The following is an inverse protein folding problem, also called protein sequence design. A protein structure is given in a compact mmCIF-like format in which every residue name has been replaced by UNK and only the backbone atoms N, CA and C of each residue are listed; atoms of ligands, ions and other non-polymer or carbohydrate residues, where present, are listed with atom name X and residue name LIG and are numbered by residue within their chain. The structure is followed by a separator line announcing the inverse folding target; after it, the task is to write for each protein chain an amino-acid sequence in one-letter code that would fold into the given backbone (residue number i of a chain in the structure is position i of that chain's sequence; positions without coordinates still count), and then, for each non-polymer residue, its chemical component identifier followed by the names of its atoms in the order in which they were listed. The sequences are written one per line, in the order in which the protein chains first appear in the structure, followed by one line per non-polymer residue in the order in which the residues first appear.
data_IF_041882981145
#
_entry.id   IF_041882981145
#
_cell.length_a   1.000
_cell.length_b   1.000
_cell.length_c   1.000
_cell.angle_alpha   90.00
_cell.angle_beta   90.00
_cell.angle_gamma   90.00
#
_symmetry.space_group_name_H-M   'P 1'
#
loop_
_entity.id
_entity.type
_entity.pdbx_description
1 polymer ?
#
# COMPACT_ATOMS: atom_id res chain seq x y z
N UNK A 1 -21.60 -23.83 -31.39
CA UNK A 1 -21.05 -25.35 -31.65
C UNK A 1 -21.93 -26.17 -31.44
N UNK A 2 -22.13 -27.26 -31.88
CA UNK A 2 -23.45 -28.48 -31.13
C UNK A 2 -22.95 -29.44 -30.49
N UNK A 3 -23.09 -29.94 -29.58
CA UNK A 3 -22.74 -31.22 -28.63
C UNK A 3 -23.57 -32.28 -28.12
N UNK A 4 -23.14 -33.32 -28.18
CA UNK A 4 -24.49 -34.17 -27.88
C UNK A 4 -24.57 -33.88 -26.06
N UNK A 5 -23.60 -33.68 -25.67
CA UNK A 5 -23.06 -32.98 -24.07
C UNK A 5 -24.21 -31.95 -23.55
N UNK A 6 -25.37 -32.58 -22.89
CA UNK A 6 -26.33 -31.44 -22.41
C UNK A 6 -25.84 -30.99 -21.13
N UNK A 7 -25.12 -30.91 -20.03
CA UNK A 7 -24.94 -31.27 -18.53
C UNK A 7 -23.70 -31.52 -18.79
N UNK A 8 -23.02 -30.49 -17.54
CA UNK A 8 -21.85 -30.71 -16.87
C UNK A 8 -22.03 -30.27 -14.85
N UNK A 9 -21.43 -31.50 -14.41
CA UNK A 9 -21.40 -31.27 -12.82
C UNK A 9 -20.43 -30.62 -12.09
N UNK A 10 -20.54 -29.61 -12.28
CA UNK A 10 -19.54 -28.48 -11.28
C UNK A 10 -18.86 -29.07 -9.23
N UNK A 11 -17.55 -28.52 -9.24
CA UNK A 11 -16.93 -28.98 -8.29
C UNK A 11 -17.91 -29.16 -6.91
N UNK A 12 -18.98 -28.39 -6.71
CA UNK A 12 -19.93 -28.28 -5.68
C UNK A 12 -20.97 -28.96 -5.72
N UNK A 13 -20.96 -30.30 -6.76
CA UNK A 13 -21.38 -30.93 -7.39
C UNK A 13 -22.96 -30.87 -8.13
N UNK A 14 -23.29 -29.51 -7.99
CA UNK A 14 -24.42 -28.74 -9.29
C UNK A 14 -24.06 -29.16 -10.62
N UNK A 15 -25.14 -29.42 -11.18
CA UNK A 15 -25.84 -29.85 -12.08
C UNK A 15 -26.13 -28.66 -13.39
N UNK A 16 -25.43 -28.15 -14.42
CA UNK A 16 -25.47 -27.09 -15.23
C UNK A 16 -25.67 -27.23 -16.38
N UNK A 17 -26.31 -26.63 -17.08
CA UNK A 17 -26.24 -27.15 -18.70
C UNK A 17 -24.62 -26.69 -18.87
N UNK A 18 -24.37 -27.50 -20.23
CA UNK A 18 -23.29 -27.60 -21.03
C UNK A 18 -23.11 -26.90 -21.82
N UNK A 19 -21.89 -25.65 -22.12
CA UNK A 19 -21.48 -24.80 -22.70
C UNK A 19 -20.33 -24.93 -23.33
N UNK A 20 -20.28 -25.07 -24.15
CA UNK A 20 -18.57 -25.47 -25.23
C UNK A 20 -18.26 -24.54 -25.53
N UNK A 21 -18.64 -22.98 -25.42
CA UNK A 21 -18.12 -22.13 -25.98
C UNK A 21 -17.29 -21.31 -24.74
N UNK A 22 -17.51 -21.99 -23.15
CA UNK A 22 -16.43 -21.63 -22.41
C UNK A 22 -15.01 -22.73 -22.19
N UNK A 23 -15.02 -23.21 -22.86
CA UNK A 23 -13.81 -24.44 -23.16
C UNK A 23 -12.68 -23.31 -24.17
N UNK A 24 -13.54 -22.88 -25.34
CA UNK A 24 -12.83 -22.76 -26.01
C UNK A 24 -12.29 -20.63 -25.71
N UNK A 25 -13.03 -20.39 -24.93
CA UNK A 25 -12.50 -19.16 -24.38
C UNK A 25 -11.86 -19.38 -23.11
N UNK A 26 -11.35 -20.44 -22.73
CA UNK A 26 -10.47 -20.54 -21.52
C UNK A 26 -9.59 -21.19 -22.29
N UNK A 27 -9.43 -21.71 -23.24
CA UNK A 27 -7.81 -22.12 -24.67
C UNK A 27 -7.29 -20.76 -24.99
N UNK A 28 -8.61 -19.78 -25.61
CA UNK A 28 -8.25 -18.81 -26.00
C UNK A 28 -7.20 -17.97 -25.14
N UNK A 29 -7.88 -17.36 -23.56
CA UNK A 29 -7.39 -16.67 -22.64
C UNK A 29 -5.64 -17.65 -22.54
N UNK A 30 -5.38 -18.90 -22.35
CA UNK A 30 -4.04 -19.50 -22.32
C UNK A 30 -3.19 -19.17 -23.68
N UNK A 31 -3.79 -19.31 -24.80
CA UNK A 31 -3.05 -19.05 -26.02
C UNK A 31 -2.50 -17.41 -25.89
N UNK A 32 -3.91 -16.28 -25.67
CA UNK A 32 -3.31 -14.88 -25.36
C UNK A 32 -1.88 -14.76 -24.65
N UNK A 33 -2.00 -15.22 -23.56
CA UNK A 33 -1.15 -15.38 -22.09
C UNK A 33 0.31 -15.92 -22.41
N UNK A 34 0.51 -16.65 -23.47
CA UNK A 34 1.81 -16.86 -24.24
C UNK A 34 2.18 -16.06 -25.68
N UNK A 35 1.67 -15.01 -26.17
CA UNK A 35 1.78 -14.17 -27.20
C UNK A 35 2.09 -14.85 -27.95
N UNK A 36 1.03 -15.52 -28.69
CA UNK A 36 1.06 -16.63 -29.64
C UNK A 36 -0.31 -16.05 -30.61
N UNK A 37 -0.52 -15.27 -31.54
CA UNK A 37 -1.20 -14.68 -32.07
C UNK A 37 -2.19 -16.01 -33.00
N UNK A 38 -3.16 -16.66 -32.33
CA UNK A 38 -4.14 -17.73 -33.21
C UNK A 38 -5.62 -17.53 -32.55
N UNK A 39 -6.71 -16.64 -32.88
CA UNK A 39 -7.64 -16.81 -32.15
C UNK A 39 -8.52 -18.44 -33.17
N UNK A 40 -8.32 -18.53 -34.30
CA UNK A 40 -8.70 -19.53 -35.12
C UNK A 40 -8.31 -21.00 -34.50
N UNK A 41 -6.81 -21.18 -33.92
CA UNK A 41 -6.37 -22.10 -33.22
C UNK A 41 -7.18 -22.70 -31.62
N UNK A 42 -7.75 -21.72 -30.91
CA UNK A 42 -8.71 -21.88 -29.78
C UNK A 42 -9.79 -22.55 -29.94
N UNK A 43 -10.39 -22.07 -31.20
CA UNK A 43 -11.75 -22.57 -31.81
C UNK A 43 -11.69 -24.44 -32.23
N UNK A 44 -10.98 -24.54 -33.02
CA UNK A 44 -10.02 -25.86 -33.20
C UNK A 44 -10.14 -26.68 -32.58
N UNK A 45 -9.44 -26.42 -31.49
CA UNK A 45 -8.78 -26.86 -29.86
C UNK A 45 -9.69 -26.75 -29.48
N UNK A 46 -11.20 -26.20 -29.42
CA UNK A 46 -12.15 -26.46 -28.57
C UNK A 46 -12.96 -27.46 -29.02
N UNK A 47 -13.09 -27.63 -30.38
CA UNK A 47 -14.00 -28.44 -31.12
C UNK A 47 -13.86 -29.96 -30.79
N UNK A 48 -11.98 -30.25 -30.85
CA UNK A 48 -11.46 -31.85 -30.35
C UNK A 48 -11.32 -32.00 -28.84
N UNK A 49 -11.78 -30.96 -27.83
CA UNK A 49 -11.78 -31.15 -26.79
C UNK A 49 -13.38 -32.01 -26.54
N UNK A 50 -14.35 -31.12 -27.09
CA UNK A 50 -15.73 -31.30 -27.09
C UNK A 50 -15.81 -32.41 -27.78
N UNK A 51 -15.34 -32.93 -29.19
CA UNK A 51 -15.81 -34.57 -29.76
C UNK A 51 -14.83 -35.29 -28.61
N UNK A 52 -13.67 -35.37 -28.00
CA UNK A 52 -13.15 -36.45 -27.27
C UNK A 52 -13.79 -36.31 -25.86
N UNK A 53 -14.74 -35.10 -25.45
CA UNK A 53 -15.46 -35.17 -24.55
C UNK A 53 -16.78 -36.44 -24.82
N UNK A 54 -17.48 -36.22 -26.04
CA UNK A 54 -18.89 -36.95 -26.35
C UNK A 54 -18.52 -38.47 -26.65
N UNK A 55 -17.38 -38.91 -27.01
CA UNK A 55 -16.58 -39.96 -27.37
C UNK A 55 -16.35 -40.92 -25.71
N UNK A 56 -15.92 -40.02 -24.65
CA UNK A 56 -15.36 -40.96 -23.40
C UNK A 56 -16.73 -40.49 -22.20
N UNK A 57 -17.67 -39.92 -22.78
CA UNK A 57 -18.95 -39.27 -21.74
C UNK A 57 -20.36 -39.98 -22.03
N UNK A 58 -20.19 -41.11 -23.23
CA UNK A 58 -21.69 -40.91 -23.84
C UNK A 58 -23.22 -41.53 -23.02
N UNK A 59 -22.69 -41.63 -21.89
CA UNK A 59 -23.75 -41.79 -20.83
C UNK A 59 -23.54 -41.19 -19.28
N UNK A 60 -22.50 -39.95 -19.68
CA UNK A 60 -22.17 -40.11 -17.90
C UNK A 60 -21.73 -38.60 -17.80
N UNK A 61 -22.43 -37.72 -16.93
CA UNK A 61 -22.42 -36.13 -17.14
C UNK A 61 -21.08 -35.91 -16.70
N UNK A 62 -19.86 -35.88 -17.69
CA UNK A 62 -18.58 -34.91 -17.19
C UNK A 62 -18.36 -34.10 -16.21
N UNK A 63 -17.31 -34.58 -15.43
CA UNK A 63 -16.85 -33.19 -14.44
C UNK A 63 -16.45 -32.42 -14.86
N UNK A 64 -16.23 -30.90 -14.39
CA UNK A 64 -15.46 -29.77 -14.33
C UNK A 64 -13.66 -30.01 -14.62
N UNK A 65 -13.22 -31.26 -13.86
CA UNK A 65 -12.02 -31.87 -13.90
C UNK A 65 -11.82 -32.25 -15.18
N UNK A 66 -12.73 -33.54 -15.70
CA UNK A 66 -12.61 -34.41 -16.76
C UNK A 66 -12.59 -33.22 -18.40
N UNK A 67 -12.66 -32.24 -18.07
CA UNK A 67 -12.95 -31.30 -19.16
C UNK A 67 -11.78 -30.53 -19.01
N UNK A 68 -11.27 -30.16 -18.02
CA UNK A 68 -9.55 -29.39 -17.87
C UNK A 68 -8.43 -30.15 -18.16
N UNK A 69 -8.77 -31.80 -18.11
CA UNK A 69 -7.67 -32.70 -18.17
C UNK A 69 -7.86 -33.30 -19.45
N UNK A 70 -8.46 -32.89 -20.20
CA UNK A 70 -8.66 -33.50 -22.04
C UNK A 70 -8.33 -31.86 -22.80
N UNK A 71 -8.46 -31.05 -22.36
CA UNK A 71 -8.28 -29.85 -23.19
C UNK A 71 -6.72 -29.82 -22.40
N UNK A 72 -5.74 -29.93 -21.46
CA UNK A 72 -4.53 -30.33 -21.25
C UNK A 72 -3.74 -31.73 -22.07
N UNK A 73 -4.58 -32.96 -22.50
CA UNK A 73 -4.09 -34.01 -22.90
C UNK A 73 -4.32 -33.45 -24.76
N UNK A 74 -5.28 -32.57 -25.55
CA UNK A 74 -5.28 -31.55 -26.55
C UNK A 74 -4.10 -31.16 -26.87
N UNK A 75 -4.17 -30.22 -26.23
CA UNK A 75 -2.78 -29.01 -25.93
C UNK A 75 -1.86 -29.59 -26.44
N UNK A 76 -1.30 -30.75 -25.70
CA UNK A 76 -0.28 -31.47 -25.72
C UNK A 76 0.25 -32.30 -27.05
N UNK A 77 -0.86 -33.16 -27.10
CA UNK A 77 -1.05 -33.68 -28.54
C UNK A 77 -1.10 -33.17 -29.42
N UNK A 78 -1.40 -31.91 -29.61
CA UNK A 78 -0.79 -30.97 -31.21
C UNK A 78 -0.57 -29.89 -30.99
N UNK A 79 0.71 -30.37 -30.10
CA UNK A 79 2.10 -29.83 -30.20
C UNK A 79 2.16 -28.06 -29.41
N UNK A 80 0.84 -27.89 -28.40
CA UNK A 80 0.61 -25.86 -28.04
C UNK A 80 1.44 -26.55 -26.84
N UNK A 81 2.34 -26.87 -26.34
CA UNK A 81 3.47 -26.96 -24.81
C UNK A 81 3.70 -26.39 -24.21
N UNK A 82 3.61 -25.11 -24.67
CA UNK A 82 3.56 -23.78 -24.25
C UNK A 82 2.34 -23.56 -23.60
N UNK A 83 1.58 -23.18 -24.29
CA UNK A 83 -0.15 -23.19 -24.01
C UNK A 83 -0.99 -23.80 -22.77
N UNK A 84 -0.36 -25.18 -23.18
CA UNK A 84 -0.82 -26.39 -21.88
C UNK A 84 -0.36 -25.89 -20.68
N UNK A 85 1.14 -25.99 -20.58
CA UNK A 85 1.62 -25.50 -19.55
C UNK A 85 1.46 -24.02 -18.47
N UNK A 86 1.05 -22.68 -19.84
CA UNK A 86 0.30 -21.84 -18.96
C UNK A 86 -1.16 -22.10 -18.92
N UNK A 87 -2.01 -22.90 -18.99
CA UNK A 87 -3.20 -23.54 -19.02
C UNK A 87 -2.93 -24.14 -17.54
N UNK A 88 -2.44 -24.95 -17.21
CA UNK A 88 -1.87 -25.96 -15.92
C UNK A 88 -2.12 -24.79 -15.19
N UNK A 89 -0.28 -23.94 -15.28
CA UNK A 89 -0.55 -23.19 -13.88
C UNK A 89 -1.58 -22.13 -13.50
N UNK A 90 -2.23 -21.87 -14.49
CA UNK A 90 -3.78 -21.23 -14.57
C UNK A 90 -4.77 -21.92 -13.41
N UNK A 91 -4.84 -23.24 -14.00
CA UNK A 91 -5.81 -24.08 -13.38
C UNK A 91 -5.46 -23.97 -11.44
N UNK A 92 -4.06 -24.87 -11.73
CA UNK A 92 -3.72 -24.42 -10.14
C UNK A 92 -4.00 -23.29 -9.26
N UNK A 93 -3.28 -22.33 -10.23
CA UNK A 93 -3.58 -20.72 -9.35
C UNK A 93 -5.15 -20.51 -8.92
N UNK A 94 -6.09 -20.74 -9.74
CA UNK A 94 -7.27 -20.78 -9.57
C UNK A 94 -7.58 -21.55 -8.54
N UNK A 95 -7.16 -23.48 -8.35
CA UNK A 95 -7.63 -23.90 -7.38
C UNK A 95 -6.69 -23.47 -5.82
N UNK A 96 -5.92 -23.03 -5.93
CA UNK A 96 -4.92 -22.76 -4.79
C UNK A 96 -6.05 -21.91 -4.44
N UNK A 97 -6.36 -20.82 -5.26
CA UNK A 97 -7.44 -19.48 -4.56
C UNK A 97 -8.66 -20.13 -4.00
N UNK A 98 -9.23 -21.09 -4.79
CA UNK A 98 -10.48 -21.57 -4.48
C UNK A 98 -10.08 -22.47 -2.87
N UNK A 99 -9.35 -23.46 -2.92
CA UNK A 99 -9.14 -23.15 -1.57
C UNK A 99 -8.63 -22.54 -0.18
N UNK A 100 -7.94 -21.51 -1.06
CA UNK A 100 -7.81 -20.49 0.09
C UNK A 100 -9.12 -19.43 0.37
N UNK A 101 -10.35 -19.31 -1.00
CA UNK A 101 -11.30 -19.37 -0.20
C UNK A 101 -11.86 -20.09 0.23
N UNK A 102 -12.10 -20.97 0.16
CA UNK A 102 -13.22 -22.49 1.12
C UNK A 102 -12.59 -22.25 2.63
N UNK A 103 -11.47 -21.77 2.93
CA UNK A 103 -10.83 -21.86 4.05
C UNK A 103 -10.86 -20.72 4.92
N UNK A 104 -11.04 -19.37 3.95
CA UNK A 104 -12.07 -18.35 4.28
C UNK A 104 -13.26 -17.86 4.63
N UNK A 105 -13.95 -18.91 4.36
CA UNK A 105 -15.45 -18.90 4.47
C UNK A 105 -16.15 -18.03 3.34
N UNK A 106 -15.76 -17.49 2.74
CA UNK A 106 -15.75 -16.16 1.43
C UNK A 106 -17.03 -16.83 0.73
N UNK A 107 -18.07 -17.17 0.70
CA UNK A 107 -18.42 -16.92 -0.47
C UNK A 107 -18.55 -15.60 -1.25
N UNK A 108 -18.08 -15.96 -2.88
CA UNK A 108 -17.65 -14.97 -3.78
C UNK A 108 -18.67 -13.95 -3.76
N UNK A 109 -19.18 -12.78 -2.34
CA UNK A 109 -20.06 -12.32 -2.44
C UNK A 109 -19.03 -10.48 -2.48
N UNK A 110 -18.07 -10.60 -2.04
CA UNK A 110 -17.00 -9.26 -2.71
C UNK A 110 -16.32 -9.36 -3.77
N UNK A 111 -16.42 -10.41 -5.05
CA UNK A 111 -16.02 -10.11 -6.05
C UNK A 111 -14.68 -9.39 -6.12
N UNK A 112 -13.71 -9.87 -4.84
CA UNK A 112 -12.22 -9.23 -5.36
C UNK A 112 -11.00 -9.85 -5.51
N UNK A 113 -10.30 -9.20 -5.96
CA UNK A 113 -9.28 -10.05 -7.09
C UNK A 113 -8.44 -11.08 -5.98
N UNK A 114 -7.12 -11.72 -6.79
CA UNK A 114 -6.56 -12.70 -5.94
C UNK A 114 -5.48 -12.06 -5.32
N UNK A 115 -4.90 -11.03 -5.91
CA UNK A 115 -4.04 -10.07 -4.96
C UNK A 115 -4.66 -8.89 -4.10
N UNK A 116 -5.76 -8.54 -4.06
CA UNK A 116 -6.76 -7.95 -3.10
C UNK A 116 -6.41 -9.17 -1.80
N UNK A 117 -7.41 -10.24 -2.04
CA UNK A 117 -6.93 -11.61 -1.45
C UNK A 117 -5.88 -11.62 -0.31
N UNK A 118 -5.25 -11.87 -0.97
CA UNK A 118 -3.63 -12.12 -0.63
C UNK A 118 -2.98 -10.93 -0.08
N UNK A 119 -3.42 -9.84 -0.21
CA UNK A 119 -2.78 -8.38 0.62
C UNK A 119 -3.93 -8.61 2.05
N UNK A 120 -4.94 -8.85 2.32
CA UNK A 120 -6.04 -8.43 2.83
C UNK A 120 -5.79 -9.66 3.81
N UNK A 121 -5.21 -11.01 3.26
CA UNK A 121 -4.78 -11.92 4.37
C UNK A 121 -2.99 -12.13 4.74
N UNK A 122 -2.45 -11.40 4.76
CA UNK A 122 -1.10 -10.84 4.98
C UNK A 122 -1.57 -9.91 5.77
N UNK A 123 -2.04 -8.49 5.48
CA UNK A 123 -1.73 -7.72 5.89
C UNK A 123 -3.05 -6.94 7.42
N UNK A 124 -4.23 -7.37 6.65
CA UNK A 124 -5.37 -6.75 7.17
C UNK A 124 -6.02 -8.05 7.92
N UNK A 125 -6.59 -8.45 7.43
CA UNK A 125 -7.50 -9.90 8.12
C UNK A 125 -7.33 -10.12 9.79
N UNK A 126 -7.39 -10.06 11.18
CA UNK A 126 -7.42 -10.67 12.28
C UNK A 126 -6.75 -11.66 12.44
N UNK A 127 -5.99 -12.33 13.17
CA UNK A 127 -4.81 -13.15 13.46
C UNK A 127 -4.87 -13.87 14.98
N UNK A 128 -5.12 -15.34 15.07
CA UNK A 128 -4.60 -15.92 16.72
C UNK A 128 -3.47 -15.64 17.53
N UNK A 129 -3.23 -15.70 17.95
CA UNK A 129 -1.95 -16.25 18.88
C UNK A 129 -0.45 -16.59 18.27
N UNK A 130 -1.04 -17.86 17.23
CA UNK A 130 -0.96 -18.93 16.47
C UNK A 130 -0.05 -18.15 15.04
N UNK A 131 -0.72 -17.09 14.53
CA UNK A 131 -0.73 -16.33 13.80
C UNK A 131 -1.97 -16.79 12.36
N UNK A 132 -2.77 -18.24 12.87
CA UNK A 132 -3.92 -18.00 11.68
C UNK A 132 -4.65 -16.81 11.41
N UNK A 133 -5.23 -16.68 10.06
CA UNK A 133 -6.58 -16.12 10.25
C UNK A 133 -7.50 -16.46 10.53
N UNK A 134 -8.10 -15.34 10.95
CA UNK A 134 -9.46 -15.87 12.36
C UNK A 134 -10.54 -14.97 11.71
N UNK A 135 -10.48 -14.04 10.38
CA UNK A 135 -11.28 -13.14 10.11
C UNK A 135 -11.43 -13.30 8.58
N UNK A 136 -12.90 -13.43 8.13
CA UNK A 136 -12.68 -13.04 6.60
C UNK A 136 -12.84 -11.60 6.14
N UNK A 137 -12.91 -11.15 4.78
CA UNK A 137 -12.94 -9.97 4.86
C UNK A 137 -14.50 -9.12 4.65
N UNK A 138 -15.77 -9.97 4.26
CA UNK A 138 -16.95 -9.74 5.10
C UNK A 138 -16.71 -9.33 6.29
N UNK A 139 -16.54 -9.79 7.15
CA UNK A 139 -16.22 -10.05 8.54
C UNK A 139 -15.34 -8.47 8.92
N UNK A 140 -14.68 -8.52 8.19
CA UNK A 140 -13.55 -7.07 8.47
C UNK A 140 -14.58 -5.91 8.11
N UNK A 141 -15.08 -5.83 7.25
CA UNK A 141 -16.06 -4.60 6.58
C UNK A 141 -16.90 -4.30 7.64
N UNK A 142 -18.09 -5.54 7.81
CA UNK A 142 -18.69 -5.73 9.38
C UNK A 142 -18.21 -4.67 10.61
N UNK A 143 -17.17 -5.65 10.56
CA UNK A 143 -16.27 -5.29 12.32
C UNK A 143 -15.82 -3.34 12.24
N UNK A 144 -15.13 -2.98 10.96
CA UNK A 144 -15.00 -1.56 10.61
C UNK A 144 -16.57 -0.83 10.89
N UNK A 145 -17.94 -1.87 9.94
CA UNK A 145 -18.69 -0.67 10.04
C UNK A 145 -19.05 -0.57 11.15
N UNK A 146 -19.47 -1.44 11.85
CA UNK A 146 -19.79 -1.59 13.43
C UNK A 146 -19.16 0.02 14.03
N UNK A 147 -18.00 -0.36 13.80
CA UNK A 147 -16.91 0.25 15.17
C UNK A 147 -16.99 1.71 14.63
N UNK A 148 -17.18 2.46 13.43
CA UNK A 148 -17.27 3.39 13.05
C UNK A 148 -18.61 4.03 13.46
N UNK A 149 -19.39 3.80 13.04
CA UNK A 149 -20.69 3.71 13.54
C UNK A 149 -21.09 4.10 14.49
N UNK A 150 -20.52 3.77 15.99
CA UNK A 150 -20.96 3.89 16.91
C UNK A 150 -20.40 5.14 17.70
N UNK A 151 -19.75 5.90 16.56
CA UNK A 151 -19.58 7.05 16.92
C UNK A 151 -20.67 8.25 17.12
N UNK A 152 -21.95 7.58 16.42
CA UNK A 152 -22.92 8.77 16.04
C UNK A 152 -23.60 8.69 17.53
N UNK A 153 -23.48 8.12 18.26
CA UNK A 153 -23.70 7.95 19.89
C UNK A 153 -22.94 8.74 20.54
N UNK A 154 -21.80 9.65 20.60
CA UNK A 154 -21.09 10.40 21.06
C UNK A 154 -21.95 11.93 20.56
N UNK A 155 -22.82 12.07 19.82
CA UNK A 155 -23.22 13.11 19.34
C UNK A 155 -25.04 13.01 19.21
N UNK A 156 -25.80 11.92 18.81
CA UNK A 156 -26.78 11.72 19.42
C UNK A 156 -26.88 10.59 20.23
N UNK A 157 -27.30 10.47 21.41
CA UNK A 157 -27.67 9.58 22.33
C UNK A 157 -28.75 8.24 21.44
N UNK A 158 -29.91 8.85 20.26
CA UNK A 158 -30.67 8.12 19.74
C UNK A 158 -30.44 8.20 18.38
N UNK A 159 -29.09 7.96 17.80
CA UNK A 159 -28.92 7.53 16.65
C UNK A 159 -29.44 6.53 16.14
N UNK A 160 -29.52 6.32 14.73
CA UNK A 160 -29.93 4.69 14.44
C UNK A 160 -28.68 4.11 13.84
N UNK A 161 -27.63 3.50 15.22
CA UNK A 161 -26.34 3.32 14.67
C UNK A 161 -26.45 2.17 13.56
N UNK A 162 -27.46 1.30 13.63
CA UNK A 162 -27.97 0.00 12.58
C UNK A 162 -27.94 0.38 11.37
N UNK A 163 -28.63 1.50 11.22
CA UNK A 163 -28.53 2.40 9.92
C UNK A 163 -27.53 2.78 9.26
N UNK A 164 -26.68 3.58 10.28
CA UNK A 164 -25.54 3.82 9.77
C UNK A 164 -24.13 2.83 9.57
N UNK A 165 -24.43 1.76 10.33
CA UNK A 165 -23.48 0.79 10.16
C UNK A 165 -23.80 -0.32 9.17
N UNK A 166 -25.08 -0.19 8.20
CA UNK A 166 -25.10 -1.36 7.36
C UNK A 166 -25.20 -0.09 6.05
N UNK A 167 -25.30 0.73 6.20
CA UNK A 167 -25.02 2.06 4.94
C UNK A 167 -23.47 1.93 4.79
N UNK A 168 -22.79 2.10 6.28
CA UNK A 168 -20.91 2.05 5.48
C UNK A 168 -20.66 0.50 5.43
N UNK A 169 -21.29 -0.71 5.65
CA UNK A 169 -21.06 -1.99 5.06
C UNK A 169 -21.06 -1.72 3.88
N UNK A 170 -22.21 -1.19 3.06
CA UNK A 170 -22.63 -1.48 1.85
C UNK A 170 -21.47 -0.60 0.88
N UNK A 171 -21.54 0.66 1.24
CA UNK A 171 -20.51 1.40 0.08
C UNK A 171 -19.54 0.48 0.75
N UNK A 172 -18.60 0.29 1.62
CA UNK A 172 -17.24 -1.11 1.43
C UNK A 172 -17.49 -2.05 0.75
N UNK A 173 -18.84 -2.74 0.82
CA UNK A 173 -18.80 -3.78 -0.05
C UNK A 173 -18.80 -3.86 -1.62
N UNK A 174 -19.51 -2.54 -2.05
CA UNK A 174 -19.74 -2.47 -3.40
C UNK A 174 -18.33 -1.67 -3.83
N UNK A 175 -17.33 -1.55 -3.04
CA UNK A 175 -16.06 -0.64 -3.05
C UNK A 175 -15.91 0.57 -3.65
N UNK A 176 -17.31 1.33 -3.09
CA UNK A 176 -17.81 2.76 -3.16
C UNK A 176 -16.45 3.68 -2.84
N UNK A 177 -16.67 3.46 -1.30
CA UNK A 177 -15.17 3.98 -0.42
C UNK A 177 -15.17 2.85 0.39
N UNK A 178 -13.41 3.11 0.78
CA UNK A 178 -12.59 2.18 1.39
C UNK A 178 -11.79 3.16 2.29
N UNK A 179 -11.96 2.91 3.80
CA UNK A 179 -11.24 3.93 4.56
C UNK A 179 -9.65 3.37 4.57
N UNK A 180 -8.66 4.44 5.34
CA UNK A 180 -7.49 3.87 4.97
C UNK A 180 -6.70 2.98 5.65
N UNK A 181 -5.88 2.21 5.59
CA UNK A 181 -5.09 0.75 6.13
C UNK A 181 -5.06 0.58 7.63
N UNK A 182 -4.99 1.80 8.51
CA UNK A 182 -5.15 1.70 10.07
C UNK A 182 -6.54 1.08 10.61
N UNK A 183 -7.47 2.29 9.59
CA UNK A 183 -9.19 1.65 9.85
C UNK A 183 -9.37 0.48 9.39
N UNK A 184 -9.12 -0.28 8.57
CA UNK A 184 -9.44 -1.54 8.13
C UNK A 184 -8.93 -2.42 8.88
N UNK A 185 -7.46 -2.23 9.79
CA UNK A 185 -6.73 -2.94 10.63
C UNK A 185 -6.88 -2.95 12.31
N UNK A 186 -7.38 -1.74 12.15
CA UNK A 186 -7.59 -1.50 13.90
C UNK A 186 -9.07 -1.25 14.57
N UNK A 187 -10.14 -0.91 13.33
CA UNK A 187 -11.42 -0.02 13.91
C UNK A 187 -11.98 -1.69 14.87
N UNK A 188 -12.37 -1.01 16.13
CA UNK A 188 -13.18 -2.50 16.84
C UNK A 188 -12.00 -3.51 17.26
N UNK A 189 -10.84 -3.16 17.57
CA UNK A 189 -10.24 -3.73 18.21
C UNK A 189 -9.31 -3.12 19.47
N UNK A 190 -8.55 -3.74 20.17
CA UNK A 190 -7.79 -3.34 21.34
C UNK A 190 -7.02 -2.31 20.67
N UNK A 191 -6.10 -2.25 19.90
CA UNK A 191 -5.38 -0.82 19.25
C UNK A 191 -5.75 0.33 19.02
N UNK A 192 -7.13 0.16 18.28
CA UNK A 192 -7.85 1.71 18.28
C UNK A 192 -7.80 2.14 17.66
N UNK A 193 -6.29 2.52 16.90
CA UNK A 193 -5.38 3.55 15.73
C UNK A 193 -6.29 3.35 14.85
N UNK A 194 -7.03 4.34 14.44
CA UNK A 194 -7.78 4.77 13.12
C UNK A 194 -6.65 5.88 11.88
N UNK A 195 -6.31 6.53 12.89
CA UNK A 195 -5.59 7.50 12.12
C UNK A 195 -4.72 6.56 11.15
N UNK A 196 -3.57 7.72 10.26
CA UNK A 196 -2.84 6.62 10.04
C UNK A 196 -1.67 7.94 9.50
N UNK A 197 -1.77 9.24 9.97
CA UNK A 197 -0.57 10.63 9.20
C UNK A 197 -0.23 10.87 10.63
N UNK A 198 0.40 11.60 11.35
CA UNK A 198 0.70 12.55 12.23
C UNK A 198 1.84 13.16 12.36
N UNK A 199 1.70 14.91 12.71
CA UNK A 199 2.43 16.05 12.31
C UNK A 199 3.05 15.94 13.84
N UNK A 200 4.51 16.07 14.32
CA UNK A 200 4.72 16.12 15.97
C UNK A 200 5.67 17.18 16.02
N UNK A 201 5.30 18.13 16.50
CA UNK A 201 6.22 19.22 17.01
C UNK A 201 7.95 18.84 17.19
N UNK A 202 8.83 19.87 17.00
CA UNK A 202 10.02 19.44 17.40
C UNK A 202 10.78 20.96 17.71
N UNK A 203 10.82 20.97 19.05
CA UNK A 203 11.00 22.54 19.18
C UNK A 203 12.80 22.43 19.75
N UNK A 204 13.13 23.65 19.83
CA UNK A 204 14.79 24.06 20.25
C UNK A 204 15.44 23.05 21.84
N UNK A 205 14.81 21.95 22.31
CA UNK A 205 15.56 21.95 23.77
C UNK A 205 15.62 20.09 23.46
N UNK A 206 16.47 19.59 24.39
CA UNK A 206 16.52 18.11 24.20
C UNK A 206 15.68 17.52 24.30
N UNK A 207 14.71 17.94 26.01
CA UNK A 207 13.08 17.40 26.42
C UNK A 207 12.29 17.34 25.04
N UNK A 208 11.46 18.54 24.11
CA UNK A 208 11.03 18.27 22.96
C UNK A 208 11.40 17.07 21.94
N UNK A 209 12.78 17.42 21.53
CA UNK A 209 13.51 16.62 20.70
C UNK A 209 13.19 14.77 21.13
N UNK A 210 13.50 14.38 22.76
CA UNK A 210 13.28 13.43 22.78
C UNK A 210 12.00 12.81 22.92
N UNK A 211 10.97 13.94 23.32
CA UNK A 211 9.62 13.88 24.05
C UNK A 211 9.04 13.30 22.39
N UNK A 212 9.37 14.11 21.33
CA UNK A 212 9.09 13.83 19.66
C UNK A 212 9.50 12.24 19.19
N UNK A 213 10.84 11.76 19.40
CA UNK A 213 11.04 10.62 19.40
C UNK A 213 10.40 9.68 19.88
N UNK A 214 9.92 9.45 21.53
CA UNK A 214 9.09 8.74 22.06
C UNK A 214 7.26 8.64 21.70
N UNK A 215 7.09 9.89 21.37
CA UNK A 215 5.87 9.83 20.54
C UNK A 215 5.60 9.45 19.27
N UNK A 216 6.81 9.56 18.74
CA UNK A 216 7.24 8.74 17.13
C UNK A 216 6.84 7.18 17.79
N UNK A 217 7.65 6.97 18.31
CA UNK A 217 7.77 5.17 18.71
C UNK A 217 6.07 4.96 19.15
N UNK A 218 5.55 5.31 20.43
CA UNK A 218 4.35 4.85 20.36
C UNK A 218 3.57 4.46 18.89
N UNK A 219 3.40 5.73 18.05
CA UNK A 219 2.47 5.92 17.11
C UNK A 219 2.65 4.79 15.72
N UNK A 220 4.29 4.64 16.01
CA UNK A 220 4.75 3.83 15.03
C UNK A 220 4.38 2.05 15.59
N UNK A 221 4.88 1.71 16.60
CA UNK A 221 4.58 0.84 17.33
C UNK A 221 2.15 0.36 16.84
N UNK A 222 1.54 1.48 16.31
CA UNK A 222 0.60 1.27 15.91
C UNK A 222 0.08 1.42 14.56
N UNK A 223 1.11 1.74 13.67
CA UNK A 223 1.02 1.16 12.36
C UNK A 223 1.20 3.02 11.50
N UNK A 224 1.26 3.92 12.14
CA UNK A 224 0.97 5.61 11.90
C UNK A 224 2.56 5.88 11.33
N UNK A 225 2.22 6.90 10.23
CA UNK A 225 3.51 7.61 10.43
C UNK A 225 3.87 8.80 10.65
N UNK A 226 5.01 9.16 10.90
CA UNK A 226 5.09 10.82 11.53
C UNK A 226 5.60 11.59 10.11
N UNK A 227 5.28 13.20 10.94
CA UNK A 227 5.64 14.24 9.94
C UNK A 227 6.54 14.96 11.22
N UNK A 228 7.66 15.71 10.85
CA UNK A 228 8.08 16.42 11.41
C UNK A 228 8.67 17.98 10.88
N UNK A 229 8.70 18.90 11.69
CA UNK A 229 9.65 20.26 11.11
C UNK A 229 10.91 20.79 12.01
N UNK A 230 11.69 20.75 11.42
CA UNK A 230 13.12 20.35 11.89
C UNK A 230 13.75 22.27 12.18
N UNK A 231 13.36 23.08 11.75
CA UNK A 231 12.97 24.31 11.25
C UNK A 231 13.15 25.21 12.53
N UNK A 232 12.89 24.66 13.49
CA UNK A 232 13.22 25.34 14.74
C UNK A 232 14.44 24.90 15.62
N UNK A 233 15.39 24.21 15.23
CA UNK A 233 16.51 23.76 15.44
C UNK A 233 17.27 24.68 15.16
N UNK A 234 18.18 25.01 16.61
CA UNK A 234 19.19 25.56 16.40
C UNK A 234 20.34 25.15 14.79
N UNK A 235 20.82 26.13 14.07
CA UNK A 235 21.75 25.31 13.24
C UNK A 235 22.77 24.94 13.83
N UNK A 236 24.07 23.70 13.13
CA UNK A 236 25.26 23.35 13.81
C UNK A 236 25.95 24.43 14.14
N UNK A 237 27.12 23.76 14.88
CA UNK A 237 27.86 25.19 15.70
C UNK A 237 26.88 26.56 16.53
N UNK A 238 25.83 26.59 16.71
CA UNK A 238 25.54 27.35 17.66
C UNK A 238 25.34 27.08 19.02
N UNK A 239 25.64 28.28 19.73
CA UNK A 239 26.32 28.28 21.10
C UNK A 239 24.69 27.17 22.08
N UNK A 240 24.99 26.47 22.66
CA UNK A 240 24.20 25.78 23.74
C UNK A 240 24.63 26.61 25.07
N UNK A 241 23.86 27.13 25.53
CA UNK A 241 23.96 28.08 26.88
C UNK A 241 24.28 27.69 27.80
N UNK A 242 23.67 25.92 27.82
CA UNK A 242 23.73 25.69 29.87
C UNK A 242 25.00 24.81 29.68
N UNK A 243 25.63 24.26 28.82
CA UNK A 243 26.92 23.76 28.57
C UNK A 243 28.24 24.19 27.87
N UNK A 244 27.64 25.78 27.22
CA UNK A 244 28.93 26.32 26.85
C UNK A 244 29.30 25.34 25.41
N UNK A 245 28.83 24.05 25.09
CA UNK A 245 29.24 23.64 23.88
C UNK A 245 28.59 24.03 22.71
N UNK A 246 29.26 23.38 21.36
CA UNK A 246 28.37 23.37 20.24
C UNK A 246 27.37 22.67 19.83
N UNK A 247 26.01 23.43 19.01
CA UNK A 247 24.90 22.20 18.51
C UNK A 247 25.61 21.17 17.06
N UNK A 248 24.71 20.33 17.28
CA UNK A 248 25.11 19.24 16.22
C UNK A 248 24.07 19.71 14.75
N UNK A 249 23.35 20.35 14.75
CA UNK A 249 22.22 21.02 14.36
C UNK A 249 21.19 20.04 13.88
N UNK A 250 20.08 20.24 13.34
CA UNK A 250 18.81 19.01 12.74
C UNK A 250 19.41 17.93 12.17
N UNK A 251 20.34 18.13 10.84
CA UNK A 251 20.47 16.47 10.59
C UNK A 251 21.40 15.58 11.03
N UNK A 252 22.10 16.01 12.37
CA UNK A 252 22.49 15.21 13.03
C UNK A 252 21.39 14.62 13.85
N UNK A 253 20.30 15.31 14.46
CA UNK A 253 19.19 15.11 15.76
C UNK A 253 18.00 13.90 14.78
N UNK A 254 18.12 14.14 13.14
CA UNK A 254 17.32 13.70 12.61
C UNK A 254 17.96 11.84 12.60
N UNK A 255 19.12 12.06 13.18
CA UNK A 255 19.43 10.75 13.12
C UNK A 255 19.06 9.38 14.05
N UNK A 256 18.82 10.54 15.04
CA UNK A 256 18.37 9.74 16.49
C UNK A 256 16.99 9.15 16.49
N UNK A 257 15.90 9.74 15.29
CA UNK A 257 14.66 9.39 14.83
C UNK A 257 14.53 8.16 13.76
N UNK A 258 16.20 8.85 12.68
CA UNK A 258 15.78 7.43 11.93
C UNK A 258 16.32 6.05 12.47
N UNK A 259 17.27 6.51 13.54
CA UNK A 259 17.73 5.21 14.30
C UNK A 259 16.57 4.22 14.89
N UNK A 260 15.90 5.12 15.64
CA UNK A 260 15.02 4.74 16.66
C UNK A 260 13.71 4.18 16.10
N UNK A 261 13.35 4.39 14.61
CA UNK A 261 12.59 4.18 13.56
C UNK A 261 13.47 2.78 12.69
N UNK A 262 14.38 2.24 12.20
CA UNK A 262 15.25 1.54 12.26
C UNK A 262 14.61 0.00 13.35
N UNK A 263 14.96 0.23 14.79
CA UNK A 263 14.53 -0.83 15.48
C UNK A 263 13.09 -1.10 15.76
N UNK A 264 12.27 -0.47 15.88
CA UNK A 264 10.37 -0.31 15.93
C UNK A 264 10.34 -1.20 14.82
N UNK A 265 10.92 -1.13 13.41
CA UNK A 265 10.67 -1.63 11.99
C UNK A 265 10.34 -3.07 12.77
N UNK A 266 10.83 -4.03 13.07
CA UNK A 266 11.52 -5.22 13.77
C UNK A 266 9.95 -5.88 14.60
N UNK A 267 9.14 -4.90 14.91
CA UNK A 267 7.96 -5.87 15.91
C UNK A 267 6.34 -4.99 15.14
N UNK A 268 6.58 -4.25 13.91
CA UNK A 268 5.16 -3.97 13.41
C UNK A 268 4.35 -4.49 12.53
N UNK A 269 3.44 -4.80 12.33
CA UNK A 269 2.40 -5.04 11.10
C UNK A 269 3.02 -4.46 10.04
N UNK A 270 3.39 -2.94 9.73
CA UNK A 270 3.74 -2.11 8.85
C UNK A 270 4.99 -1.10 8.88
N UNK A 271 6.02 -1.01 8.45
CA UNK A 271 7.76 -0.59 8.20
C UNK A 271 6.79 0.87 8.37
N UNK A 272 6.78 1.68 9.91
CA UNK A 272 6.62 3.18 10.10
C UNK A 272 7.46 3.89 8.89
N UNK A 273 7.08 5.19 9.05
CA UNK A 273 7.92 6.25 7.99
C UNK A 273 7.76 7.29 8.69
N UNK A 274 9.17 7.94 8.34
CA UNK A 274 8.90 9.56 8.76
C UNK A 274 9.31 10.36 7.47
N UNK A 275 8.66 11.19 7.71
CA UNK A 275 9.06 12.43 6.92
C UNK A 275 9.74 14.01 7.53
N UNK A 276 10.55 14.19 6.90
CA UNK A 276 11.44 15.48 7.58
C UNK A 276 11.44 16.81 6.90
N UNK A 277 10.79 18.47 7.25
CA UNK A 277 10.85 19.05 6.89
C UNK A 277 11.89 19.89 7.72
N UNK A 278 12.22 20.94 6.74
CA UNK A 278 13.33 21.78 7.05
C UNK A 278 13.55 23.22 5.72
N UNK A 279 12.65 24.17 6.63
CA UNK A 279 13.03 25.77 5.75
C UNK A 279 14.18 25.90 4.78
N UNK A 280 13.53 26.55 3.50
CA UNK A 280 15.15 27.03 2.87
C UNK A 280 15.76 27.96 3.64
N UNK A 281 15.23 29.06 4.42
CA UNK A 281 16.20 29.88 4.77
C UNK A 281 16.52 29.54 5.93
N UNK A 282 16.90 28.08 6.49
CA UNK A 282 18.04 27.13 7.61
C UNK A 282 19.22 27.57 7.48
N UNK A 283 20.01 27.67 8.22
CA UNK A 283 21.40 27.68 8.16
C UNK A 283 21.78 26.54 7.45
N UNK A 284 21.63 25.26 7.69
CA UNK A 284 21.65 23.81 7.74
C UNK A 284 21.06 23.35 6.32
N UNK A 285 20.50 24.31 5.69
CA UNK A 285 19.78 23.79 3.97
C UNK A 285 21.04 22.85 3.42
N UNK A 286 22.05 23.06 2.86
CA UNK A 286 22.90 22.87 2.14
C UNK A 286 23.01 21.30 2.59
N UNK A 287 23.17 20.99 4.32
CA UNK A 287 23.74 19.48 4.43
C UNK A 287 22.44 18.92 4.67
N UNK A 288 21.36 19.43 4.92
CA UNK A 288 19.70 19.03 4.88
C UNK A 288 19.24 18.25 3.50
N UNK A 289 19.87 19.30 2.15
CA UNK A 289 19.48 18.75 0.81
C UNK A 289 19.96 17.98 0.42
N UNK A 290 21.41 17.73 0.57
CA UNK A 290 22.60 16.84 0.68
C UNK A 290 22.85 15.72 1.35
N UNK A 291 21.55 15.38 2.30
CA UNK A 291 21.72 14.32 3.29
C UNK A 291 21.66 13.29 2.95
N UNK A 292 20.72 12.53 1.81
CA UNK A 292 20.07 11.48 1.35
C UNK A 292 21.30 11.47 0.39
N UNK A 293 22.36 11.91 0.02
CA UNK A 293 23.61 11.79 -1.24
C UNK A 293 24.46 10.49 -1.01
N UNK A 294 24.27 9.95 0.69
CA UNK A 294 25.10 8.89 0.79
C UNK A 294 24.13 7.78 1.13
N UNK A 295 24.10 6.70 0.65
CA UNK A 295 23.41 5.39 0.50
C UNK A 295 22.93 5.52 2.27
N UNK A 296 22.18 4.76 2.80
CA UNK A 296 21.85 4.67 4.12
C UNK A 296 21.56 5.76 4.81
N UNK A 297 21.83 6.53 4.64
CA UNK A 297 21.98 7.91 5.80
C UNK A 297 20.28 8.45 5.46
N UNK A 298 19.61 8.68 6.53
CA UNK A 298 18.03 8.90 6.40
C UNK A 298 16.93 7.98 5.94
N UNK A 299 17.23 6.54 6.06
CA UNK A 299 16.89 5.52 5.42
C UNK A 299 15.27 5.34 5.57
N UNK A 300 15.04 5.97 6.72
CA UNK A 300 13.51 6.09 6.78
C UNK A 300 12.64 7.33 7.43
N UNK A 301 13.43 8.10 6.63
CA UNK A 301 12.73 9.44 5.87
C UNK A 301 12.89 9.84 4.69
N UNK A 302 11.40 10.38 4.44
CA UNK A 302 11.21 11.18 3.10
C UNK A 302 11.84 12.65 3.60
N UNK A 303 11.91 13.35 2.99
CA UNK A 303 12.86 14.69 3.53
C UNK A 303 11.92 16.05 2.17
N UNK A 304 11.34 17.16 2.78
CA UNK A 304 10.92 17.61 1.92
C UNK A 304 11.76 19.46 2.44
N UNK A 305 12.02 20.09 1.65
CA UNK A 305 12.32 21.76 1.77
C UNK A 305 11.42 22.60 1.81
N UNK A 306 10.49 23.32 2.70
CA UNK A 306 9.74 24.36 2.89
C UNK A 306 9.95 25.45 2.18
N UNK A 307 9.76 25.67 0.95
CA UNK A 307 10.33 27.42 0.37
C UNK A 307 8.91 28.22 0.40
N UNK A 308 9.40 29.09 0.29
CA UNK A 308 8.41 30.52 0.61
C UNK A 308 8.82 31.03 -0.54
N UNK A 309 6.69 32.29 -1.05
CA UNK A 309 7.20 32.76 -2.65
C UNK A 309 8.53 33.95 -2.37
N UNK A 310 9.09 34.17 -1.50
CA UNK A 310 9.76 34.81 -1.35
C UNK A 310 10.89 34.16 -2.14
N UNK A 311 11.37 33.19 -1.47
CA UNK A 311 12.43 32.64 -2.13
C UNK A 311 12.10 32.03 -3.46
N UNK A 312 10.96 31.21 -3.78
CA UNK A 312 10.57 31.35 -4.93
C UNK A 312 10.61 32.66 -6.40
N UNK A 313 10.27 33.38 -5.75
CA UNK A 313 10.88 34.46 -6.84
C UNK A 313 11.85 35.49 -6.74
N UNK A 314 13.19 34.68 -5.65
CA UNK A 314 14.63 35.31 -5.75
C UNK A 314 14.80 34.07 -6.87
N UNK A 315 14.39 33.01 -6.71
CA UNK A 315 14.83 32.29 -7.91
C UNK A 315 14.49 32.57 -9.56
N UNK A 316 13.74 32.95 -9.69
CA UNK A 316 12.80 33.37 -10.79
C UNK A 316 13.88 34.69 -11.31
N UNK A 317 14.32 35.71 -10.24
CA UNK A 317 14.91 36.94 -10.34
C UNK A 317 16.55 36.64 -10.61
N UNK A 318 16.87 35.74 -10.42
CA UNK A 318 18.47 35.21 -10.28
C UNK A 318 18.73 36.26 -8.94
N UNK A 319 18.16 36.36 -7.74
CA UNK A 319 18.62 36.66 -6.99
C UNK A 319 19.02 36.31 -5.26
N UNK A 320 19.72 36.90 -4.48
CA UNK A 320 20.34 36.44 -3.08
C UNK A 320 18.91 36.32 -2.39
N UNK A 321 19.12 35.23 -1.18
CA UNK A 321 18.57 34.89 -0.16
C UNK A 321 18.97 34.88 0.85
N UNK A 322 18.49 35.06 2.57
CA UNK A 322 19.42 35.60 3.63
C UNK A 322 18.77 33.81 4.42
N UNK A 323 20.11 32.84 4.95
CA UNK A 323 20.06 32.50 5.45
C UNK A 323 19.99 32.35 7.35
N UNK A 324 18.74 32.31 7.79
CA UNK A 324 18.20 33.32 9.31
C UNK A 324 18.17 31.87 10.45
N UNK A 325 19.13 32.22 11.17
CA UNK A 325 19.26 31.86 12.50
C UNK A 325 17.58 31.59 13.34
N UNK A 326 17.14 30.72 13.11
CA UNK A 326 15.86 30.31 13.71
C UNK A 326 15.60 31.17 15.28
N UNK A 327 16.56 30.59 16.17
CA UNK A 327 17.00 30.90 17.46
C UNK A 327 16.92 32.72 17.67
N UNK A 328 17.88 33.02 16.75
CA UNK A 328 18.33 34.82 16.55
C UNK A 328 17.63 35.73 16.17
N UNK A 329 17.08 34.74 15.27
CA UNK A 329 16.51 36.00 13.94
C UNK A 329 17.09 36.56 13.34
N UNK A 330 18.35 36.66 13.12
CA UNK A 330 19.69 37.11 12.60
C UNK A 330 19.82 36.73 11.48
N UNK A 331 20.22 36.99 10.43
CA UNK A 331 21.04 36.91 9.10
C UNK A 331 22.47 36.53 9.05
N UNK A 332 22.70 34.78 9.08
CA UNK A 332 24.25 34.13 9.18
C UNK A 332 24.67 34.35 8.02
N UNK A 333 24.24 34.08 6.86
CA UNK A 333 25.06 33.76 5.47
C UNK A 333 23.62 34.02 4.70
N UNK A 334 24.27 34.82 3.41
CA UNK A 334 23.58 35.12 1.78
C UNK A 334 23.74 34.16 1.12
N UNK A 335 23.10 33.50 0.07
CA UNK A 335 23.10 32.67 -0.92
C UNK A 335 22.41 33.12 -2.24
N UNK A 336 23.07 32.33 -3.31
CA UNK A 336 22.19 32.80 -4.77
C UNK A 336 21.06 31.69 -4.31
N UNK A 337 19.60 32.00 -4.94
CA UNK A 337 18.71 31.43 -4.77
C UNK A 337 18.77 29.97 -5.54
N UNK A 338 19.23 30.82 -6.78
CA UNK A 338 19.13 29.66 -7.98
C UNK A 338 20.01 28.60 -7.52
N UNK A 339 21.06 28.79 -7.13
CA UNK A 339 22.30 27.57 -6.88
C UNK A 339 21.61 26.64 -5.65
N UNK A 340 20.71 27.17 -4.55
CA UNK A 340 20.11 26.03 -3.44
C UNK A 340 19.00 25.40 -4.18
N UNK A 341 18.20 25.87 -5.26
CA UNK A 341 17.45 25.20 -6.08
C UNK A 341 17.64 24.78 -7.21
N UNK A 342 18.70 25.01 -8.00
CA UNK A 342 19.07 23.79 -8.95
C UNK A 342 19.74 22.62 -7.72
N UNK A 343 20.62 22.58 -6.78
CA UNK A 343 21.15 21.88 -5.65
C UNK A 343 19.82 20.95 -5.56
N UNK A 344 18.60 21.33 -4.79
CA UNK A 344 17.33 20.74 -4.53
C UNK A 344 16.82 19.95 -5.79
N UNK A 345 16.99 20.64 -7.35
CA UNK A 345 16.25 19.50 -8.23
C UNK A 345 17.46 18.63 -8.73
N UNK A 346 18.99 18.76 -8.19
CA UNK A 346 19.12 17.49 -8.61
C UNK A 346 19.87 16.53 -7.86
N UNK A 347 19.21 16.69 -6.58
CA UNK A 347 19.58 15.84 -5.59
C UNK A 347 17.83 14.78 -6.16
N UNK A 348 16.69 15.78 -6.14
CA UNK A 348 15.72 15.28 -6.72
C UNK A 348 15.64 13.97 -7.27
N UNK A 349 16.34 14.89 -7.99
CA UNK A 349 16.58 13.55 -9.61
C UNK A 349 17.93 12.51 -9.43
N UNK A 350 18.46 12.70 -8.77
CA UNK A 350 19.57 11.68 -7.72
C UNK A 350 19.02 10.80 -7.50
N UNK A 351 17.66 10.93 -6.30
CA UNK A 351 17.83 10.04 -5.19
C UNK A 351 16.33 9.94 -4.45
N UNK A 352 15.50 10.83 -5.32
CA UNK A 352 13.51 10.92 -5.05
C UNK A 352 13.92 11.79 -4.18
N UNK A 353 14.44 12.90 -3.20
CA UNK A 353 14.65 13.90 -2.39
C UNK A 353 15.60 14.42 -2.72
N UNK A 354 15.24 15.99 -2.03
CA UNK A 354 13.92 16.46 -1.30
C UNK A 354 12.97 16.28 -2.20
N UNK A 355 11.46 16.67 -1.55
CA UNK A 355 10.41 17.25 -2.00
C UNK A 355 10.55 18.30 -1.62
N UNK A 356 9.27 19.28 -2.36
CA UNK A 356 8.98 21.01 -2.24
C UNK A 356 7.53 20.92 -1.38
N UNK A 357 7.61 21.65 -0.38
CA UNK A 357 6.42 22.24 0.53
C UNK A 357 6.59 24.15 0.54
N UNK A 358 5.40 24.64 -0.37
CA UNK A 358 5.21 25.55 -0.80
C UNK A 358 4.41 26.04 1.14
N UNK A 359 5.04 26.50 1.86
CA UNK A 359 4.84 27.13 3.24
C UNK A 359 3.57 28.39 3.55
N UNK A 360 3.73 29.17 2.12
CA UNK A 360 2.98 30.16 2.65
C UNK A 360 1.70 30.11 2.32
N UNK A 361 1.05 28.55 1.25
CA UNK A 361 0.04 28.33 0.74
C UNK A 361 -0.57 27.63 2.27
N UNK A 362 -0.10 27.45 2.80
CA UNK A 362 -0.26 26.21 4.28
C UNK A 362 -0.77 26.60 5.13
#
# INVERSE_FOLDING_TARGET
MDSSISQIRKRDGRIVAFEPDKIVAAIHKAIVSTETEDGKAAEELGREVVRILEQRFVDKIPGVEDVQDIVEEVLIQKGFAKVAKAYIIYRQKRSDVREAKKIFGVTDELKLSLNAISVLERRYLLKDEKGAVVETPTQMFQRVARAVAQADLLYDEKADVQRTEAEFYQIMRNLEFIPNSPTLMNAGTAMGQLAACFVIPVDDSIESIFDAVKNMAVIHKSGGGTGFSFSRLRPKGDVVKTTKGVASGPVSFMRIFDTATDVIKQGGRRRGANMGILRVDHPDIIEFVTSKSKEGFLSNFNISVAVTDAFMEAVEKDQNYDLVNPRTKEPVRTLRARDIFSLIVTQAWRTGDPGLIFIDEI
#
